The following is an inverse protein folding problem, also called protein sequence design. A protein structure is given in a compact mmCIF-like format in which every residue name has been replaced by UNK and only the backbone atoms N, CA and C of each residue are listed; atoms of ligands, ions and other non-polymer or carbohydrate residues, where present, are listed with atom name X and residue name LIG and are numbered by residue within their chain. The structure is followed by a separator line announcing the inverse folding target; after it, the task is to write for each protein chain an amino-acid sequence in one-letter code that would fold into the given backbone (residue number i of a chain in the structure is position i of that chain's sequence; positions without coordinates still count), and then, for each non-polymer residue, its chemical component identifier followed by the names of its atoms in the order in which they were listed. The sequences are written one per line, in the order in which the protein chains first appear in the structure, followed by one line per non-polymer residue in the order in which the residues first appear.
data_IF_069956516190
#
_entry.id   IF_069956516190
#
_cell.length_a   1.000
_cell.length_b   1.000
_cell.length_c   1.000
_cell.angle_alpha   90.00
_cell.angle_beta   90.00
_cell.angle_gamma   90.00
#
_symmetry.space_group_name_H-M   'P 1'
#
loop_
_entity.id
_entity.type
_entity.pdbx_description
1 polymer ?
#
# COMPACT_ATOMS: atom_id res chain seq x y z
N UNK A 1 3.62 20.67 10.77
CA UNK A 1 4.49 21.42 9.98
C UNK A 1 3.72 21.65 8.64
N UNK A 2 4.25 22.67 8.56
CA UNK A 2 4.54 24.23 7.66
C UNK A 2 4.92 23.89 6.48
N UNK A 3 4.72 23.51 5.81
CA UNK A 3 5.56 22.77 4.47
C UNK A 3 4.61 23.62 3.15
N UNK A 4 6.07 24.71 2.44
CA UNK A 4 5.08 24.92 1.38
C UNK A 4 4.06 24.19 0.46
N UNK A 5 3.02 24.45 0.13
CA UNK A 5 2.15 23.79 -0.43
C UNK A 5 2.43 23.08 -1.97
N UNK A 6 3.62 23.78 -2.21
CA UNK A 6 4.39 23.37 -3.81
C UNK A 6 5.20 22.71 -3.15
N UNK A 7 5.83 22.22 -2.49
CA UNK A 7 6.85 21.03 -1.98
C UNK A 7 5.97 19.98 -1.48
N UNK A 8 4.86 19.90 -0.71
CA UNK A 8 3.82 18.85 -0.12
C UNK A 8 3.66 18.06 -1.47
N UNK A 9 2.76 18.76 -2.28
CA UNK A 9 2.17 18.35 -3.54
C UNK A 9 3.12 17.98 -4.24
N UNK A 10 4.63 18.31 -4.73
CA UNK A 10 5.21 17.39 -5.11
C UNK A 10 5.87 15.99 -4.67
N UNK A 11 5.86 16.39 -3.36
CA UNK A 11 6.06 14.84 -2.66
C UNK A 11 5.06 13.73 -2.41
N UNK A 12 3.64 14.24 -2.65
CA UNK A 12 2.36 13.41 -2.91
C UNK A 12 2.65 12.86 -4.37
N UNK A 13 2.77 13.71 -5.49
CA UNK A 13 2.84 13.39 -6.65
C UNK A 13 3.95 12.24 -6.88
N UNK A 14 5.25 12.42 -6.44
CA UNK A 14 6.69 11.26 -6.45
C UNK A 14 6.15 10.34 -5.60
N UNK A 15 5.52 10.31 -4.40
CA UNK A 15 4.89 9.03 -3.48
C UNK A 15 3.60 8.39 -4.68
N UNK A 16 2.53 9.12 -4.94
CA UNK A 16 1.88 8.41 -6.02
C UNK A 16 2.33 7.94 -7.75
N UNK A 17 3.70 8.66 -7.77
CA UNK A 17 4.48 7.87 -8.92
C UNK A 17 4.94 6.97 -9.17
N UNK A 18 5.26 6.90 -7.47
CA UNK A 18 5.80 5.14 -6.95
C UNK A 18 5.26 4.15 -7.04
N UNK A 19 4.14 4.69 -5.84
CA UNK A 19 3.41 3.66 -5.92
C UNK A 19 2.00 3.31 -6.97
N UNK A 20 2.01 3.63 -8.25
CA UNK A 20 2.01 3.28 -9.00
C UNK A 20 2.59 2.10 -10.14
N UNK A 21 3.57 2.61 -10.16
CA UNK A 21 4.69 2.32 -10.93
C UNK A 21 4.80 0.90 -10.20
N UNK A 22 5.17 0.55 -8.92
CA UNK A 22 5.33 -0.62 -7.87
C UNK A 22 5.09 -1.72 -8.50
N UNK A 23 3.58 -1.43 -8.41
CA UNK A 23 2.99 -2.78 -9.17
C UNK A 23 3.58 -3.49 -10.48
N UNK A 24 4.20 -2.65 -11.11
CA UNK A 24 4.52 -3.33 -11.99
C UNK A 24 6.04 -4.30 -12.13
N UNK A 25 6.75 -3.47 -11.24
CA UNK A 25 7.78 -4.79 -10.92
C UNK A 25 7.75 -5.17 -10.08
N UNK A 26 6.74 -5.60 -8.61
CA UNK A 26 6.22 -6.49 -8.07
C UNK A 26 5.50 -7.39 -9.09
N UNK A 27 4.93 -7.43 -9.70
CA UNK A 27 4.27 -8.51 -10.81
C UNK A 27 5.01 -9.38 -11.44
N UNK A 28 5.97 -8.27 -12.20
CA UNK A 28 7.00 -9.28 -12.91
C UNK A 28 8.17 -9.96 -12.45
N UNK A 29 8.17 -9.73 -11.18
CA UNK A 29 9.21 -10.32 -10.32
C UNK A 29 8.33 -11.56 -9.31
N UNK A 30 7.14 -11.14 -9.03
CA UNK A 30 6.59 -12.67 -9.00
C UNK A 30 6.33 -13.66 -9.96
N UNK A 31 6.07 -13.14 -10.94
CA UNK A 31 5.76 -13.93 -12.17
C UNK A 31 7.24 -14.84 -12.68
N UNK A 32 8.38 -13.98 -12.63
CA UNK A 32 9.37 -14.35 -13.20
C UNK A 32 10.32 -15.06 -12.45
N UNK A 33 10.61 -14.86 -11.13
CA UNK A 33 11.13 -15.86 -10.12
C UNK A 33 10.90 -16.33 -8.48
N UNK A 34 9.57 -15.37 -8.08
CA UNK A 34 9.45 -15.92 -7.06
C UNK A 34 8.27 -16.64 -6.84
N UNK A 35 7.41 -16.39 -7.34
CA UNK A 35 6.19 -16.72 -7.63
C UNK A 35 4.82 -16.18 -6.59
N UNK A 36 3.28 -16.25 -7.34
CA UNK A 36 2.48 -15.41 -6.44
C UNK A 36 2.29 -15.62 -5.30
N UNK A 37 2.13 -16.55 -4.37
CA UNK A 37 1.82 -16.41 -3.16
C UNK A 37 2.98 -16.10 -1.94
N UNK A 38 4.47 -16.78 -2.40
CA UNK A 38 5.57 -15.54 -1.66
C UNK A 38 5.64 -14.35 -1.46
N UNK A 39 5.06 -13.82 -2.96
CA UNK A 39 4.71 -12.35 -3.12
C UNK A 39 4.63 -11.85 -2.70
N UNK A 40 2.94 -11.95 -2.30
CA UNK A 40 1.90 -11.62 -1.37
C UNK A 40 2.26 -12.00 0.10
N UNK A 41 2.82 -12.74 0.40
CA UNK A 41 2.99 -12.94 2.25
C UNK A 41 4.30 -11.85 2.40
N UNK A 42 5.31 -11.63 1.36
CA UNK A 42 5.79 -10.88 1.99
C UNK A 42 5.98 -9.52 2.21
N UNK A 43 5.38 -9.03 0.47
CA UNK A 43 4.22 -7.66 0.19
C UNK A 43 3.68 -7.18 1.37
N UNK A 44 2.76 -7.91 1.98
CA UNK A 44 2.13 -8.13 3.07
C UNK A 44 2.53 -8.00 4.52
N UNK A 45 3.70 -8.65 4.63
CA UNK A 45 4.57 -7.90 6.20
C UNK A 45 5.11 -7.04 5.52
N UNK A 46 5.83 -6.39 4.23
CA UNK A 46 6.28 -5.03 4.56
C UNK A 46 5.19 -3.88 4.66
N UNK A 47 4.32 -3.61 4.22
CA UNK A 47 2.95 -2.98 4.62
C UNK A 47 2.70 -3.31 5.76
N UNK A 48 2.63 -4.02 6.10
CA UNK A 48 2.39 -4.32 8.32
C UNK A 48 3.45 -2.95 8.64
N UNK A 49 4.74 -3.37 8.40
CA UNK A 49 6.12 -2.53 9.02
C UNK A 49 5.99 -1.21 8.46
N UNK A 50 5.56 -1.01 7.47
CA UNK A 50 4.94 0.50 6.68
C UNK A 50 4.20 1.43 7.20
N UNK A 51 2.92 0.46 7.93
CA UNK A 51 2.04 0.89 8.56
C UNK A 51 1.97 1.41 9.67
N UNK A 52 2.84 0.50 10.54
CA UNK A 52 3.44 0.40 11.82
C UNK A 52 4.23 1.54 12.37
N UNK A 53 5.29 1.94 11.07
CA UNK A 53 6.23 2.93 11.22
C UNK A 53 5.30 4.00 10.86
N UNK A 54 4.19 4.29 10.14
CA UNK A 54 3.15 5.40 9.95
C UNK A 54 2.48 5.58 11.21
N UNK A 55 2.03 4.97 11.78
CA UNK A 55 1.52 5.00 13.07
C UNK A 55 2.50 5.07 14.20
N UNK A 56 3.76 5.00 14.54
CA UNK A 56 4.51 4.96 15.33
C UNK A 56 4.91 6.58 15.63
N UNK A 57 5.31 7.03 14.25
CA UNK A 57 5.56 8.56 14.19
C UNK A 57 4.55 9.41 14.70
N UNK A 58 3.35 9.37 14.78
CA UNK A 58 2.75 10.37 14.86
C UNK A 58 2.08 9.84 16.53
N UNK A 59 2.01 8.78 17.03
CA UNK A 59 1.75 8.21 18.61
C UNK A 59 3.29 8.14 19.50
N UNK A 60 4.45 8.03 18.93
CA UNK A 60 5.58 8.49 20.01
C UNK A 60 6.27 9.54 20.00
N UNK A 61 6.10 9.75 21.38
CA UNK A 61 6.63 11.00 21.36
C UNK A 61 8.10 11.79 21.21
N UNK A 62 8.70 10.75 21.12
CA UNK A 62 10.66 10.49 20.55
C UNK A 62 10.33 10.97 18.72
N UNK A 63 9.33 10.34 18.37
CA UNK A 63 8.89 10.68 16.52
C UNK A 63 8.43 11.26 16.39
N UNK A 64 7.93 12.01 17.29
CA UNK A 64 6.43 13.40 16.72
C UNK A 64 7.37 14.29 16.11
N UNK A 65 6.99 15.11 15.25
CA UNK A 65 7.35 15.90 14.52
C UNK A 65 7.73 17.17 15.52
N UNK A 66 6.80 17.15 16.32
CA UNK A 66 7.12 18.68 17.65
C UNK A 66 6.81 17.99 18.91
N UNK A 67 7.32 17.94 20.32
CA UNK A 67 7.08 18.21 21.67
C UNK A 67 6.14 18.82 22.57
N UNK A 68 6.48 20.26 21.98
CA UNK A 68 5.87 21.58 22.83
C UNK A 68 4.97 22.23 21.69
N UNK A 69 3.58 23.04 22.33
CA UNK A 69 3.12 23.93 21.19
C UNK A 69 3.27 24.44 20.15
N UNK A 70 4.74 25.56 20.63
CA UNK A 70 5.45 26.01 19.40
C UNK A 70 6.25 25.30 18.72
N UNK A 71 6.34 24.98 17.24
CA UNK A 71 6.76 24.46 16.91
C UNK A 71 7.62 24.94 15.28
N UNK A 72 8.35 25.33 15.42
CA UNK A 72 9.09 26.32 14.46
C UNK A 72 9.55 25.46 13.25
N UNK A 73 10.19 24.13 13.37
CA UNK A 73 10.60 23.22 12.23
C UNK A 73 10.51 21.61 13.12
N UNK A 74 10.05 20.69 12.12
CA UNK A 74 9.89 19.45 12.92
C UNK A 74 11.08 18.73 12.39
N UNK A 75 11.05 17.54 13.61
CA UNK A 75 12.97 16.81 14.15
C UNK A 75 12.87 16.24 12.83
N UNK A 76 13.88 16.26 12.12
CA UNK A 76 14.64 15.25 11.18
C UNK A 76 14.47 13.83 11.15
N UNK A 77 14.13 13.30 12.23
CA UNK A 77 13.67 12.23 12.52
C UNK A 77 12.12 11.65 12.54
N UNK A 78 11.87 12.63 12.22
CA UNK A 78 10.17 12.02 12.19
C UNK A 78 10.01 12.56 10.58
N UNK A 79 10.78 13.07 10.01
CA UNK A 79 10.74 13.59 8.08
C UNK A 79 11.42 12.24 7.60
N UNK A 80 12.11 11.66 7.91
CA UNK A 80 12.71 10.14 7.68
C UNK A 80 12.44 9.03 8.23
N UNK A 81 11.57 9.01 9.34
CA UNK A 81 10.55 7.83 9.29
C UNK A 81 9.29 7.99 8.73
N UNK A 82 8.95 9.34 8.74
CA UNK A 82 7.20 9.74 7.68
C UNK A 82 7.96 9.06 6.58
N UNK A 83 8.61 9.84 6.08
CA UNK A 83 8.82 9.08 4.31
C UNK A 83 9.77 7.36 3.95
N UNK A 84 9.90 7.04 5.10
CA UNK A 84 10.68 5.71 5.25
C UNK A 84 9.00 4.87 5.34
N UNK A 85 8.03 5.20 6.41
CA UNK A 85 6.86 4.63 6.09
C UNK A 85 6.10 4.71 5.03
N UNK A 86 5.83 5.75 4.08
CA UNK A 86 5.41 5.76 3.14
C UNK A 86 5.81 4.91 1.56
N UNK A 87 7.46 4.79 1.79
CA UNK A 87 8.08 4.35 0.40
C UNK A 87 7.87 2.96 1.02
N UNK A 88 7.99 2.14 2.44
CA UNK A 88 7.62 0.68 2.63
C UNK A 88 6.26 0.70 2.53
N UNK A 89 5.50 1.32 2.34
CA UNK A 89 3.87 0.90 1.72
C UNK A 89 3.78 0.87 0.28
N UNK A 90 3.90 2.08 0.03
CA UNK A 90 4.65 1.85 -1.87
C UNK A 90 4.55 0.28 -2.12
N UNK A 91 6.20 0.02 -1.42
CA UNK A 91 6.37 -1.56 -2.25
C UNK A 91 5.67 -2.28 -1.67
N UNK A 92 5.01 -2.47 -0.64
CA UNK A 92 4.40 -3.58 -0.11
C UNK A 92 3.16 -3.63 -1.22
N UNK A 93 2.28 -2.14 -1.72
CA UNK A 93 1.13 -2.07 -2.25
C UNK A 93 1.82 -3.25 -3.74
N UNK A 94 3.22 -2.72 -4.15
CA UNK A 94 3.83 -3.30 -5.44
C UNK A 94 3.55 -4.62 -5.59
N UNK A 95 3.83 -5.58 -4.92
CA UNK A 95 3.38 -6.88 -4.81
C UNK A 95 2.18 -7.41 -4.02
N UNK A 96 1.85 -6.85 -3.66
CA UNK A 96 0.28 -7.42 -2.86
C UNK A 96 -0.81 -7.04 -4.23
N UNK A 97 -0.65 -5.46 -4.99
CA UNK A 97 -1.73 -5.65 -5.50
C UNK A 97 -1.85 -6.55 -6.94
N UNK A 98 -1.14 -6.70 -7.69
CA UNK A 98 -0.85 -7.74 -9.27
C UNK A 98 -0.79 -9.16 -8.75
N UNK A 99 -0.66 -9.58 -7.24
CA UNK A 99 -0.27 -11.00 -7.15
C UNK A 99 -1.45 -11.37 -6.81
N UNK A 100 -2.09 -10.52 -5.72
CA UNK A 100 -3.31 -11.27 -4.85
C UNK A 100 -4.28 -11.41 -5.65
N UNK A 101 -5.19 -10.59 -6.54
CA UNK A 101 -6.50 -11.00 -7.80
C UNK A 101 -5.59 -12.30 -8.19
N UNK A 102 -4.39 -12.45 -9.17
CA UNK A 102 -4.04 -13.58 -10.16
C UNK A 102 -4.00 -14.69 -9.01
N UNK A 103 -3.76 -14.93 -7.72
CA UNK A 103 -3.31 -15.69 -6.75
C UNK A 103 -5.20 -16.09 -6.04
N UNK A 104 -5.70 -15.59 -5.76
CA UNK A 104 -6.95 -15.47 -5.81
C UNK A 104 -7.91 -16.59 -7.27
N UNK A 105 -7.64 -15.93 -8.08
CA UNK A 105 -8.07 -15.93 -9.64
C UNK A 105 -7.77 -17.72 -10.33
N UNK A 106 -6.32 -18.14 -9.46
CA UNK A 106 -5.85 -19.26 -9.87
C UNK A 106 -6.46 -20.59 -8.74
N UNK A 107 -7.50 -20.05 -7.63
CA UNK A 107 -7.86 -21.03 -6.40
C UNK A 107 -9.31 -21.87 -7.64
N UNK A 108 -9.50 -21.57 -8.78
CA UNK A 108 -10.57 -22.04 -9.37
C UNK A 108 -10.06 -22.56 -10.33
N UNK A 109 -10.97 -23.67 -10.58
CA UNK A 109 -10.31 -24.57 -12.04
C UNK A 109 -11.14 -24.22 -13.20
N UNK A 110 -10.36 -23.80 -14.64
CA UNK A 110 -10.97 -22.88 -15.93
C UNK A 110 -12.02 -24.15 -16.46
N UNK A 111 -11.00 -25.42 -16.55
CA UNK A 111 -11.99 -26.26 -16.78
C UNK A 111 -13.29 -26.79 -16.24
N UNK A 112 -13.82 -26.64 -15.11
CA UNK A 112 -15.06 -26.83 -14.28
C UNK A 112 -16.26 -25.77 -14.57
N UNK A 113 -16.91 -26.07 -15.30
CA UNK A 113 -18.09 -24.72 -16.12
C UNK A 113 -18.68 -24.15 -14.12
N UNK A 114 -18.52 -24.94 -12.84
CA UNK A 114 -19.46 -24.31 -11.85
C UNK A 114 -18.82 -23.11 -11.42
N UNK A 115 -17.19 -24.16 -11.26
CA UNK A 115 -16.01 -22.75 -10.61
C UNK A 115 -15.77 -22.08 -11.38
N UNK A 116 -15.90 -21.58 -12.92
CA UNK A 116 -15.41 -20.46 -13.49
C UNK A 116 -16.80 -19.18 -13.32
N UNK A 117 -18.10 -20.28 -12.86
CA UNK A 117 -18.79 -18.99 -12.41
C UNK A 117 -18.45 -18.78 -10.79
N UNK A 118 -18.05 -19.78 -10.09
CA UNK A 118 -17.84 -18.61 -8.84
C UNK A 118 -17.00 -17.93 -9.23
N UNK A 119 -15.60 -18.11 -9.93
CA UNK A 119 -14.66 -17.11 -10.24
C UNK A 119 -15.35 -15.72 -11.17
N UNK A 120 -15.94 -15.65 -11.51
CA UNK A 120 -16.39 -14.38 -11.98
C UNK A 120 -17.48 -14.22 -11.05
N UNK A 121 -18.02 -14.56 -10.02
CA UNK A 121 -18.66 -14.23 -8.46
C UNK A 121 -17.88 -13.43 -7.80
N UNK A 122 -17.07 -13.92 -7.23
CA UNK A 122 -15.74 -13.79 -6.51
C UNK A 122 -15.03 -12.11 -7.58
N UNK A 123 -14.86 -11.70 -8.18
CA UNK A 123 -14.44 -10.69 -8.90
C UNK A 123 -15.68 -9.90 -9.26
N UNK A 124 -16.81 -10.49 -9.17
CA UNK A 124 -17.76 -9.38 -8.93
C UNK A 124 -17.93 -8.83 -7.39
N UNK A 125 -17.93 -9.70 -6.69
CA UNK A 125 -18.03 -9.08 -4.85
C UNK A 125 -16.25 -8.51 -4.74
N UNK A 126 -15.62 -8.94 -5.17
CA UNK A 126 -14.14 -7.80 -5.14
C UNK A 126 -14.38 -6.55 -5.34
N UNK A 127 -14.97 -6.64 -6.64
CA UNK A 127 -15.29 -4.76 -7.28
C UNK A 127 -15.79 -3.95 -6.45
N UNK A 128 -17.08 -4.97 -5.83
CA UNK A 128 -17.56 -4.58 -4.94
C UNK A 128 -17.46 -3.93 -3.52
N UNK A 129 -16.55 -5.16 -3.21
CA UNK A 129 -15.78 -4.50 -1.83
C UNK A 129 -15.33 -2.91 -2.08
N UNK A 130 -14.16 -3.46 -2.93
CA UNK A 130 -13.22 -2.44 -3.02
C UNK A 130 -14.36 -0.93 -3.59
N UNK A 131 -15.02 -1.18 -4.35
CA UNK A 131 -16.03 0.24 -4.31
C UNK A 131 -16.35 1.17 -3.33
N UNK A 132 -16.72 0.05 -2.43
CA UNK A 132 -17.62 0.26 -1.35
C UNK A 132 -16.64 0.60 -0.05
N UNK A 133 -15.23 0.43 -0.21
CA UNK A 133 -14.37 0.76 0.83
C UNK A 133 -13.58 2.10 0.05
N UNK A 134 -13.48 2.33 -0.87
CA UNK A 134 -13.15 3.85 -1.39
C UNK A 134 -14.48 5.06 -1.32
N UNK A 135 -15.19 4.59 -1.10
CA UNK A 135 -15.87 5.41 -1.03
C UNK A 135 -15.93 5.95 0.43
N UNK A 136 -16.42 4.66 1.64
CA UNK A 136 -15.67 4.82 2.72
C UNK A 136 -14.87 5.61 2.74
N UNK A 137 -13.62 5.47 2.43
CA UNK A 137 -12.15 5.92 3.05
C UNK A 137 -12.56 7.59 2.28
N UNK A 138 -13.34 7.72 1.18
CA UNK A 138 -12.68 9.31 0.63
C UNK A 138 -14.36 10.61 1.37
N UNK A 139 -14.93 9.36 2.47
CA UNK A 139 -16.20 10.40 3.27
C UNK A 139 -15.60 10.61 4.33
N UNK A 140 -15.27 9.24 5.05
CA UNK A 140 -15.20 9.34 6.18
C UNK A 140 -12.98 9.78 6.67
#
# INVERSE_FOLDING_TARGET
MKEDLKTAAKNVNYWAGTTTLMPLIGGFLADAYIGRFPMVLFSSLVYLVGLTLLTMSQYVPSLKPCNTKTCPQPRKLHEVVFFLALYCISLGTGGHKPCLESFGADQFDEEHVEERKKKMSFFNWWNFALCFALLLGATV
#
